data_IF_628004137979
#
_entry.id   IF_628004137979
#
_cell.length_a   1.000
_cell.length_b   1.000
_cell.length_c   1.000
_cell.angle_alpha   90.00
_cell.angle_beta   90.00
_cell.angle_gamma   90.00
#
_symmetry.space_group_name_H-M   'P 1'
#
loop_
_entity.id
_entity.type
_entity.pdbx_description
1 polymer ?
#
# COMPACT_ATOMS: atom_id res chain seq x y z
N UNK A 1 -24.87 13.31 20.99
CA UNK A 1 -24.49 11.95 20.86
C UNK A 1 -24.69 11.29 19.45
N UNK A 2 -25.40 11.52 18.75
CA UNK A 2 -25.32 11.41 16.93
C UNK A 2 -24.01 11.70 15.91
N UNK A 3 -23.65 13.41 17.01
CA UNK A 3 -22.77 14.11 16.16
C UNK A 3 -21.28 13.51 16.51
N UNK A 4 -20.84 13.21 17.77
CA UNK A 4 -19.62 11.99 17.84
C UNK A 4 -19.23 10.89 17.41
N UNK A 5 -20.04 10.08 17.04
CA UNK A 5 -19.93 9.06 16.36
C UNK A 5 -20.18 9.32 14.72
N UNK A 6 -20.48 10.22 14.32
CA UNK A 6 -20.25 10.74 12.29
C UNK A 6 -18.96 11.40 12.58
N UNK A 7 -18.25 12.12 13.06
CA UNK A 7 -17.40 12.32 13.02
C UNK A 7 -16.44 11.03 13.88
N UNK A 8 -16.58 10.57 14.41
CA UNK A 8 -15.31 9.57 14.83
C UNK A 8 -15.34 8.68 13.52
N UNK A 9 -16.58 7.72 12.86
CA UNK A 9 -16.32 7.31 11.33
C UNK A 9 -15.50 8.18 10.35
N UNK A 10 -16.00 9.44 9.99
CA UNK A 10 -15.17 10.12 9.06
C UNK A 10 -13.81 10.07 9.30
N UNK A 11 -13.74 10.35 10.68
CA UNK A 11 -12.22 10.74 11.35
C UNK A 11 -10.90 9.49 11.04
N UNK A 12 -11.80 8.37 11.38
CA UNK A 12 -11.62 6.97 11.36
C UNK A 12 -10.81 6.20 9.59
N UNK A 13 -12.28 6.62 9.16
CA UNK A 13 -12.06 6.51 7.41
C UNK A 13 -10.45 7.80 7.10
N UNK A 14 -10.57 8.92 7.35
CA UNK A 14 -9.55 9.52 6.86
C UNK A 14 -8.43 9.32 7.35
N UNK A 15 -8.16 8.54 8.38
CA UNK A 15 -6.61 7.87 9.32
C UNK A 15 -6.25 6.81 8.52
N UNK A 16 -7.22 6.53 8.10
CA UNK A 16 -7.06 5.18 7.08
C UNK A 16 -6.60 4.91 6.01
N UNK A 17 -7.13 6.33 5.10
CA UNK A 17 -6.87 7.14 4.12
C UNK A 17 -5.65 7.36 4.43
N UNK A 18 -4.83 7.98 5.10
CA UNK A 18 -4.22 8.25 5.28
C UNK A 18 -2.99 7.63 5.55
N UNK A 19 -3.01 6.82 6.53
CA UNK A 19 -2.14 5.57 6.62
C UNK A 19 -2.03 5.00 5.23
N UNK A 20 -2.48 4.68 4.57
CA UNK A 20 -3.02 3.50 3.41
C UNK A 20 -2.03 4.86 2.09
N UNK A 21 -1.91 5.64 2.14
CA UNK A 21 -1.51 6.28 1.43
C UNK A 21 0.03 6.75 1.54
N UNK A 22 0.31 6.85 3.25
CA UNK A 22 2.05 6.96 3.66
C UNK A 22 2.38 5.55 3.37
N UNK A 23 1.69 4.14 3.32
CA UNK A 23 2.37 3.19 2.95
C UNK A 23 2.65 2.70 1.43
N UNK A 24 1.67 3.46 0.81
CA UNK A 24 1.99 3.40 -0.48
C UNK A 24 2.85 4.35 -1.42
N UNK A 25 3.17 5.83 -0.50
CA UNK A 25 4.22 6.03 -0.69
C UNK A 25 5.99 5.70 -0.37
N UNK A 26 5.73 4.98 0.85
CA UNK A 26 6.99 4.91 1.65
C UNK A 26 7.37 3.48 0.42
N UNK A 27 6.66 2.21 -0.48
CA UNK A 27 6.87 1.48 -0.78
C UNK A 27 7.50 1.96 -2.20
N UNK A 28 6.76 3.16 -2.69
CA UNK A 28 7.18 3.83 -4.15
C UNK A 28 8.70 4.17 -4.15
N UNK A 29 9.10 4.79 -2.74
CA UNK A 29 10.50 4.82 -2.56
C UNK A 29 11.75 3.61 -2.41
N UNK A 30 11.37 2.42 -1.69
CA UNK A 30 11.91 1.43 -2.21
C UNK A 30 12.13 1.21 -3.47
N UNK A 31 11.27 1.29 -3.85
CA UNK A 31 10.61 1.08 -5.47
C UNK A 31 12.20 1.32 -6.27
N UNK A 32 11.84 2.96 -5.73
CA UNK A 32 12.76 4.07 -6.57
C UNK A 32 14.37 3.30 -5.83
N UNK A 33 14.70 3.18 -4.91
CA UNK A 33 15.96 2.79 -4.53
C UNK A 33 16.39 1.57 -4.84
N UNK A 34 15.89 0.58 -5.22
CA UNK A 34 16.24 -0.50 -6.03
C UNK A 34 16.36 -0.81 -7.30
N UNK A 35 15.28 0.58 -8.16
CA UNK A 35 15.41 0.52 -9.21
C UNK A 35 16.42 1.46 -10.27
N UNK A 36 17.22 2.68 -9.17
CA UNK A 36 18.38 3.21 -8.73
C UNK A 36 19.96 2.42 -8.27
N UNK A 37 19.68 0.82 -8.01
CA UNK A 37 20.79 0.08 -7.55
C UNK A 37 21.33 0.26 -6.39
N UNK A 38 20.70 1.55 -5.30
CA UNK A 38 20.79 1.69 -4.05
C UNK A 38 20.82 0.74 -3.31
N UNK A 39 19.93 -0.21 -3.16
CA UNK A 39 19.16 -1.30 -2.29
C UNK A 39 19.40 -2.70 -2.57
N UNK A 40 20.80 -3.75 -2.22
CA UNK A 40 20.51 -4.98 -2.47
C UNK A 40 19.62 -5.60 -1.41
N UNK A 41 19.31 -6.70 -1.20
CA UNK A 41 18.62 -7.72 -0.57
C UNK A 41 19.26 -9.60 -0.75
N UNK A 42 19.31 -9.93 0.36
CA UNK A 42 19.55 -11.26 -0.22
C UNK A 42 18.52 -12.66 -0.46
N UNK A 43 18.64 -13.22 -1.47
CA UNK A 43 17.32 -13.77 -1.92
C UNK A 43 16.71 -14.22 -0.79
N UNK A 44 16.77 -15.50 0.11
CA UNK A 44 16.07 -15.51 1.04
C UNK A 44 15.41 -14.80 1.97
N UNK A 45 16.03 -13.49 2.15
CA UNK A 45 15.54 -12.33 2.57
C UNK A 45 13.93 -11.33 1.79
N UNK A 46 14.69 -11.86 -0.01
CA UNK A 46 13.65 -11.75 -0.85
C UNK A 46 12.82 -12.46 -0.22
N UNK A 47 12.74 -13.59 -0.56
CA UNK A 47 11.83 -14.13 -0.90
C UNK A 47 10.27 -14.28 0.56
N UNK A 48 11.25 -14.21 1.27
CA UNK A 48 10.13 -14.22 2.77
C UNK A 48 9.20 -12.65 2.81
N UNK A 49 9.73 -11.49 2.29
CA UNK A 49 9.31 -10.59 1.92
C UNK A 49 7.87 -10.37 0.84
N UNK A 50 8.32 -11.07 -0.16
CA UNK A 50 7.40 -11.41 -1.08
C UNK A 50 6.63 -11.84 -0.83
N UNK A 51 6.83 -13.25 0.20
CA UNK A 51 5.35 -13.98 0.68
C UNK A 51 4.21 -13.19 1.61
N UNK A 52 5.36 -12.07 2.22
CA UNK A 52 4.50 -11.30 3.12
C UNK A 52 3.98 -10.33 2.30
N UNK A 53 4.26 -10.19 1.20
CA UNK A 53 3.46 -8.72 0.37
C UNK A 53 2.34 -9.60 -0.72
N UNK A 54 2.18 -11.04 -0.89
CA UNK A 54 1.12 -11.64 -1.49
C UNK A 54 0.35 -11.82 -0.82
N UNK A 55 0.66 -12.54 0.57
CA UNK A 55 -0.01 -12.10 1.78
C UNK A 55 -1.00 -11.05 1.49
N UNK A 56 -0.55 -9.84 1.57
CA UNK A 56 -0.30 -8.39 2.00
C UNK A 56 -2.11 -8.43 0.86
N UNK A 57 -1.40 -8.59 -0.42
CA UNK A 57 -2.25 -8.45 -1.75
C UNK A 57 -3.62 -9.35 -1.59
N UNK A 58 -3.42 -10.43 -0.84
CA UNK A 58 -4.98 -11.58 -0.96
C UNK A 58 -5.49 -10.81 0.37
N UNK A 59 -5.28 -10.42 1.33
CA UNK A 59 -5.72 -9.54 2.04
C UNK A 59 -6.57 -8.23 1.58
N UNK A 60 -5.95 -7.18 0.48
CA UNK A 60 -6.32 -6.07 -0.01
C UNK A 60 -7.35 -6.51 -0.79
N UNK A 61 -7.33 -7.43 -1.58
CA UNK A 61 -8.16 -8.29 -2.48
C UNK A 61 -9.74 -8.52 -2.10
N UNK A 62 -9.56 -9.21 -0.82
CA UNK A 62 -10.42 -9.59 0.08
C UNK A 62 -11.47 -8.21 0.63
N UNK A 63 -10.85 -7.48 1.03
CA UNK A 63 -11.35 -5.96 1.44
C UNK A 63 -12.07 -5.31 0.15
N UNK A 64 -12.08 -5.56 -0.99
CA UNK A 64 -12.56 -4.39 -2.47
C UNK A 64 -14.01 -4.58 -1.89
N UNK A 65 -14.33 -5.60 -1.54
CA UNK A 65 -16.18 -5.60 -1.82
C UNK A 65 -16.85 -4.98 -0.72
N UNK A 66 -15.80 -4.99 0.67
CA UNK A 66 -16.28 -4.09 1.79
C UNK A 66 -16.00 -2.60 1.77
N UNK A 67 -14.83 -2.37 0.40
CA UNK A 67 -14.82 -0.70 0.54
C UNK A 67 -16.08 -0.19 -0.54
N UNK A 68 -16.23 -1.08 -1.58
CA UNK A 68 -17.39 -1.06 -2.54
C UNK A 68 -18.87 -0.38 -2.07
N UNK A 69 -18.86 -1.40 -0.37
CA UNK A 69 -20.28 -1.42 0.40
C UNK A 69 -20.02 0.06 1.00
N UNK A 70 -18.74 0.65 1.66
CA UNK A 70 -18.63 1.60 2.26
C UNK A 70 -18.61 3.18 1.69
N UNK A 71 -18.59 2.92 0.09
CA UNK A 71 -18.72 4.04 -0.43
C UNK A 71 -20.39 3.81 -0.96
N UNK A 72 -21.11 3.28 -0.19
CA UNK A 72 -22.65 3.42 -0.67
C UNK A 72 -22.89 4.58 0.15
N UNK A 73 -24.01 5.43 -0.18
CA UNK A 73 -24.42 6.78 0.90
C UNK A 73 -25.44 5.68 1.79
N UNK A 74 -25.36 6.19 3.15
CA UNK A 74 -25.20 5.05 4.34
C UNK A 74 -26.80 5.90 4.68
N UNK A 75 -28.19 4.87 5.47
CA UNK A 75 -29.50 5.69 4.95
C UNK A 75 -29.48 5.81 6.39
N UNK A 76 -29.29 7.78 6.34
CA UNK A 76 -29.23 8.34 8.05
C UNK A 76 -30.20 9.47 7.68
N UNK A 77 -31.54 8.74 7.05
CA UNK A 77 -33.20 9.34 7.07
C UNK A 77 -33.02 10.15 5.67
N UNK A 78 -34.33 10.73 5.52
CA UNK A 78 -34.56 11.67 4.69
C UNK A 78 -34.65 13.40 4.82
N UNK A 79 -33.83 13.40 6.31
CA UNK A 79 -33.60 15.00 6.57
C UNK A 79 -32.51 15.09 5.48
N UNK A 80 -32.55 17.14 5.35
CA UNK A 80 -31.26 17.28 4.41
C UNK A 80 -30.15 17.23 5.06
N UNK A 81 -29.98 16.92 6.26
CA UNK A 81 -28.54 17.07 7.40
C UNK A 81 -28.27 15.46 7.43
N UNK A 82 -29.46 14.63 7.59
CA UNK A 82 -29.13 13.24 7.09
C UNK A 82 -28.47 13.04 5.81
N UNK A 83 -29.04 13.17 4.89
CA UNK A 83 -28.87 13.33 3.42
C UNK A 83 -27.19 13.37 2.89
N UNK A 84 -26.60 14.83 3.60
CA UNK A 84 -25.81 15.56 3.22
C UNK A 84 -24.59 14.54 4.20
N UNK A 85 -24.78 14.79 4.99
CA UNK A 85 -23.53 13.38 5.99
C UNK A 85 -23.64 12.01 5.33
N UNK A 86 -25.02 11.33 5.02
CA UNK A 86 -24.53 9.96 3.94
C UNK A 86 -23.82 10.01 2.71
N UNK A 87 -24.12 11.36 2.02
CA UNK A 87 -23.30 11.70 0.86
C UNK A 87 -21.64 11.66 0.83
N UNK A 88 -21.70 12.82 2.11
CA UNK A 88 -20.12 13.00 2.78
C UNK A 88 -19.26 11.55 3.13
N UNK A 89 -20.36 10.92 3.86
CA UNK A 89 -19.73 9.65 4.42
C UNK A 89 -19.22 8.84 3.03
N UNK A 90 -20.12 8.95 2.43
CA UNK A 90 -19.95 8.07 0.64
C UNK A 90 -18.66 8.46 -0.11
N UNK A 91 -18.64 9.74 0.26
CA UNK A 91 -17.29 9.96 -1.07
C UNK A 91 -16.42 10.01 -0.13
N UNK A 92 -15.92 9.65 1.15
CA UNK A 92 -14.78 9.66 2.02
C UNK A 92 -14.33 8.07 1.49
N UNK A 93 -16.08 7.26 1.55
CA UNK A 93 -15.62 5.84 1.17
C UNK A 93 -14.85 5.56 0.08
N UNK A 94 -15.74 5.66 -1.05
CA UNK A 94 -15.14 6.08 -2.30
C UNK A 94 -15.88 7.09 -3.50
N UNK A 95 -15.18 7.73 -4.05
CA UNK A 95 -15.50 8.64 -4.62
C UNK A 95 -14.48 9.94 -5.03
N UNK A 96 -13.96 10.15 -3.80
CA UNK A 96 -13.20 11.71 -4.21
C UNK A 96 -11.86 10.78 -4.27
N UNK A 97 -10.80 11.68 -4.46
CA UNK A 97 -9.50 11.58 -5.33
C UNK A 97 -8.66 10.59 -3.73
N UNK A 98 -8.99 11.53 -2.49
CA UNK A 98 -8.42 10.95 -1.48
C UNK A 98 -9.50 10.24 -0.64
N UNK A 99 -10.53 9.42 -1.20
CA UNK A 99 -11.11 8.58 -0.22
C UNK A 99 -10.41 7.30 -0.24
N UNK A 100 -10.98 6.34 1.03
CA UNK A 100 -10.41 5.14 1.27
C UNK A 100 -9.97 4.25 0.05
N UNK A 101 -11.11 4.16 -0.25
CA UNK A 101 -10.96 3.18 -1.65
C UNK A 101 -10.07 3.94 -2.87
N UNK A 102 -9.52 5.04 -3.43
CA UNK A 102 -8.76 5.61 -3.99
C UNK A 102 -6.80 5.40 -3.37
N UNK A 103 -6.97 5.18 -2.26
CA UNK A 103 -6.02 4.60 -0.90
C UNK A 103 -5.49 3.93 -1.39
N UNK A 104 -6.37 2.87 -1.27
CA UNK A 104 -6.42 1.58 -0.93
C UNK A 104 -5.74 1.01 -2.51
N UNK A 105 -6.53 1.11 -3.85
CA UNK A 105 -6.57 0.93 -5.06
C UNK A 105 -5.03 1.54 -5.37
N UNK A 106 -4.20 2.42 -4.37
CA UNK A 106 -3.08 3.26 -4.99
C UNK A 106 -2.04 1.64 -4.23
N UNK A 107 -2.03 1.34 -3.07
CA UNK A 107 -1.74 0.27 -2.19
C UNK A 107 -1.84 -0.74 -2.92
N UNK A 108 -2.37 -1.15 -3.29
CA UNK A 108 -2.86 -2.69 -4.50
C UNK A 108 -1.74 -2.50 -5.67
N UNK A 109 -1.86 -1.64 -6.13
CA UNK A 109 -0.78 -1.12 -7.41
C UNK A 109 0.70 -1.16 -6.73
N UNK A 110 0.79 -0.82 -6.03
CA UNK A 110 2.25 -0.89 -5.32
C UNK A 110 2.92 -2.02 -5.36
N UNK A 111 2.15 -3.12 -4.57
CA UNK A 111 2.34 -4.46 -4.04
C UNK A 111 3.21 -5.15 -5.28
N UNK A 112 2.61 -5.45 -6.76
CA UNK A 112 3.68 -5.94 -7.76
C UNK A 112 4.99 -5.43 -7.68
N UNK A 113 4.33 -3.88 -8.01
CA UNK A 113 6.17 -3.00 -8.31
C UNK A 113 7.43 -3.22 -7.12
N UNK A 114 6.25 -3.68 -6.07
CA UNK A 114 7.58 -3.69 -5.10
C UNK A 114 7.98 -4.92 -4.86
N UNK A 115 7.15 -6.32 -5.47
CA UNK A 115 7.74 -6.99 -5.68
C UNK A 115 8.87 -7.42 -6.71
N UNK A 116 8.45 -6.76 -7.70
CA UNK A 116 9.37 -6.89 -8.75
C UNK A 116 10.93 -5.66 -8.51
N UNK A 117 11.08 -4.90 -7.56
CA UNK A 117 12.00 -4.39 -7.10
C UNK A 117 12.47 -5.35 -5.99
N UNK A 118 11.91 -6.49 -5.61
CA UNK A 118 12.31 -7.27 -4.53
C UNK A 118 13.71 -7.95 -5.26
N UNK A 119 13.27 -8.21 -6.24
CA UNK A 119 13.62 -9.47 -7.17
C UNK A 119 15.01 -8.62 -8.19
N UNK A 120 15.24 -7.40 -8.58
CA UNK A 120 15.65 -6.88 -9.05
C UNK A 120 16.71 -6.54 -8.27
N UNK A 121 16.47 -6.16 -6.63
CA UNK A 121 17.13 -6.05 -5.81
C UNK A 121 18.23 -7.59 -5.52
N UNK A 122 17.58 -8.74 -5.66
CA UNK A 122 18.02 -10.35 -5.64
C UNK A 122 19.61 -10.21 -6.45
N UNK A 123 19.12 -9.56 -7.73
CA UNK A 123 20.47 -9.65 -9.02
C UNK A 123 21.21 -8.83 -8.54
N UNK A 124 21.30 -7.52 -7.88
CA UNK A 124 21.98 -6.81 -7.70
C UNK A 124 23.09 -6.95 -6.05
N UNK A 125 21.88 -8.01 -5.16
CA UNK A 125 22.85 -8.69 -4.63
C UNK A 125 23.86 -9.61 -5.00
N UNK A 126 23.28 -10.46 -5.96
CA UNK A 126 23.98 -11.57 -6.41
C UNK A 126 25.05 -10.68 -7.42
N UNK A 127 25.04 -9.57 -8.00
CA UNK A 127 26.07 -9.35 -8.77
C UNK A 127 27.40 -8.74 -7.99
N UNK A 128 26.96 -8.24 -6.84
CA UNK A 128 28.06 -7.80 -5.97
C UNK A 128 28.52 -8.47 -5.22
N UNK A 129 27.98 -9.74 -5.07
CA UNK A 129 28.51 -10.94 -3.86
C UNK A 129 29.57 -11.41 -4.92
N UNK A 130 29.42 -11.76 -6.67
CA UNK A 130 30.36 -12.18 -7.44
C UNK A 130 31.50 -11.35 -7.62
N UNK A 131 31.07 -9.58 -7.88
CA UNK A 131 32.06 -8.94 -7.93
C UNK A 131 33.08 -9.03 -6.65
N UNK A 132 32.62 -9.07 -5.67
CA UNK A 132 33.38 -8.77 -4.13
C UNK A 132 34.42 -10.16 -4.28
N UNK A 133 33.67 -12.13 -5.18
CA UNK A 133 34.12 -12.94 -4.89
C UNK A 133 35.32 -12.77 -5.86
N UNK A 134 35.34 -11.86 -7.13
CA UNK A 134 36.02 -12.18 -8.26
C UNK A 134 37.23 -10.96 -7.73
N UNK A 135 37.32 -10.11 -6.89
CA UNK A 135 38.05 -9.36 -6.14
C UNK A 135 38.83 -9.94 -4.99
N UNK A 136 38.84 -10.19 -4.52
CA UNK A 136 39.17 -11.44 -3.64
C UNK A 136 40.17 -12.72 -4.14
N UNK A 137 39.86 -13.40 -5.70
CA UNK A 137 40.56 -14.20 -6.13
C UNK A 137 41.51 -13.30 -7.23
N UNK A 138 41.78 -12.28 -7.38
CA UNK A 138 42.30 -11.38 -8.39
C UNK A 138 43.57 -10.72 -7.42
N UNK A 139 43.05 -10.58 -6.03
CA UNK A 139 44.24 -10.17 -5.34
C UNK A 139 45.11 -11.67 -4.55
N UNK A 140 44.65 -12.81 -4.57
CA UNK A 140 45.42 -13.80 -4.23
C UNK A 140 46.63 -14.95 -5.39
N UNK A 141 46.35 -14.32 -6.00
CA UNK A 141 47.73 -14.06 -7.46
C UNK A 141 48.71 -13.46 -7.19
#
# INVERSE_FOLDING_TARGET
>A
MAEGMQGGIAGAMGAAAAGAGAAAAGMGEVVAAAEAGRFSVSPQAADQLIRVLQNLQDGLDGQRDNLMEIGRATPLGASPIGLTIGHKNARMGAGDPDSLHARHEELVAMVPRLVEALQKSTANYRESDEGSAAGITGTGG
#
